data_IF_182107189226
#
_entry.id   IF_182107189226
#
_cell.length_a   1.000
_cell.length_b   1.000
_cell.length_c   1.000
_cell.angle_alpha   90.00
_cell.angle_beta   90.00
_cell.angle_gamma   90.00
#
_symmetry.space_group_name_H-M   'P 1'
#
loop_
_entity.id
_entity.type
_entity.pdbx_description
1 polymer ?
#
# COMPACT_ATOMS: atom_id res chain seq x y z
N UNK A 1 10.56 24.19 34.12
CA UNK A 1 9.11 25.25 33.10
C UNK A 1 8.80 24.29 32.29
N UNK A 2 7.50 23.97 32.33
CA UNK A 2 7.15 22.46 31.66
C UNK A 2 6.54 23.01 30.36
N UNK A 3 6.67 22.31 29.17
CA UNK A 3 6.40 23.07 28.13
C UNK A 3 4.74 22.89 27.77
N UNK A 4 4.38 23.56 27.23
CA UNK A 4 2.55 22.94 27.26
C UNK A 4 2.15 23.66 25.43
N UNK A 5 1.48 22.45 25.24
CA UNK A 5 0.89 22.45 24.07
C UNK A 5 -0.56 22.47 23.78
N UNK A 6 -0.99 23.33 23.51
CA UNK A 6 -2.36 23.62 23.22
C UNK A 6 -2.98 23.38 21.75
N UNK A 7 -4.00 22.12 22.27
CA UNK A 7 -4.49 21.67 20.86
C UNK A 7 -6.07 22.99 20.75
N UNK A 8 -6.19 22.94 19.44
CA UNK A 8 -7.36 23.45 19.16
C UNK A 8 -7.99 23.50 18.17
N UNK A 9 -8.89 23.17 18.10
CA UNK A 9 -10.24 23.24 16.72
C UNK A 9 -9.97 23.94 15.52
N UNK A 10 -9.60 23.16 14.40
CA UNK A 10 -9.31 24.40 13.43
C UNK A 10 -10.50 25.07 12.83
N UNK A 11 -11.63 24.91 12.65
CA UNK A 11 -12.71 25.30 12.30
C UNK A 11 -13.47 26.44 13.18
N UNK A 12 -13.21 26.15 14.35
CA UNK A 12 -13.80 26.94 15.67
C UNK A 12 -12.42 27.74 16.11
N UNK A 13 -11.93 27.37 15.83
CA UNK A 13 -10.10 28.18 16.79
C UNK A 13 -10.53 27.71 18.45
N UNK A 14 -11.43 26.71 19.11
CA UNK A 14 -11.55 26.30 20.25
C UNK A 14 -10.84 25.62 20.78
N UNK A 15 -9.55 25.90 21.81
CA UNK A 15 -9.13 25.28 22.71
C UNK A 15 -9.59 23.74 22.96
N UNK A 16 -9.16 22.61 22.72
CA UNK A 16 -9.72 21.14 22.84
C UNK A 16 -9.03 20.52 23.78
N UNK A 17 -8.26 20.91 23.95
CA UNK A 17 -7.31 20.35 25.06
C UNK A 17 -5.56 20.77 25.28
N UNK A 18 -4.98 20.54 26.37
CA UNK A 18 -3.60 21.17 26.48
C UNK A 18 -2.99 19.99 26.87
N UNK A 19 -1.86 19.54 26.13
CA UNK A 19 -0.56 18.59 26.57
C UNK A 19 0.53 19.13 27.48
N UNK A 20 1.16 18.69 28.56
CA UNK A 20 1.85 19.30 29.00
C UNK A 20 3.28 17.61 28.75
N UNK A 21 4.54 18.57 28.24
CA UNK A 21 5.69 17.70 28.28
C UNK A 21 6.21 17.08 29.80
N UNK A 22 6.52 16.06 29.69
CA UNK A 22 7.19 15.27 30.60
C UNK A 22 8.35 14.05 29.68
N UNK A 23 9.46 14.15 29.82
CA UNK A 23 10.15 13.55 29.99
C UNK A 23 10.53 13.36 28.06
N UNK A 24 10.24 14.57 27.22
CA UNK A 24 10.30 14.56 26.14
C UNK A 24 8.97 14.32 25.06
N UNK A 25 7.77 13.50 25.77
CA UNK A 25 6.86 13.43 25.37
C UNK A 25 5.49 14.32 25.94
N UNK A 26 4.63 14.83 25.04
CA UNK A 26 3.44 15.74 25.48
C UNK A 26 2.17 14.55 25.74
N UNK A 27 1.85 15.34 27.24
CA UNK A 27 0.28 14.30 27.81
C UNK A 27 -0.38 14.97 27.91
N UNK A 28 -1.55 14.94 27.22
CA UNK A 28 -2.76 15.45 27.17
C UNK A 28 -3.30 15.36 28.28
N UNK A 29 -3.70 15.83 29.23
CA UNK A 29 -4.30 16.15 30.42
C UNK A 29 -6.05 16.04 29.65
N UNK A 30 -6.95 15.66 29.50
CA UNK A 30 -8.44 15.56 28.84
C UNK A 30 -9.27 15.70 30.42
N UNK A 31 -10.00 16.56 31.00
CA UNK A 31 -10.55 16.85 31.75
C UNK A 31 -12.07 16.39 31.88
N UNK A 32 -12.60 15.87 30.22
CA UNK A 32 -13.93 15.70 29.95
C UNK A 32 -13.85 14.23 28.79
N UNK A 33 -14.67 13.70 29.29
CA UNK A 33 -15.37 12.90 28.68
C UNK A 33 -15.10 12.51 27.42
N UNK A 34 -14.50 11.14 26.74
CA UNK A 34 -13.87 10.81 25.01
C UNK A 34 -14.80 11.10 24.20
N UNK A 35 -14.18 12.81 23.63
CA UNK A 35 -14.87 13.74 22.84
C UNK A 35 -14.64 12.53 21.71
N UNK A 36 -15.76 11.39 21.88
CA UNK A 36 -15.89 10.80 20.89
C UNK A 36 -16.13 11.92 19.20
N UNK A 37 -15.48 12.23 18.72
CA UNK A 37 -15.56 12.27 17.50
C UNK A 37 -16.61 11.23 16.47
N UNK A 38 -17.83 11.26 16.77
CA UNK A 38 -18.73 10.37 16.38
C UNK A 38 -19.02 11.03 15.30
N UNK A 39 -17.82 10.96 13.78
CA UNK A 39 -18.16 10.71 12.96
C UNK A 39 -18.51 9.53 12.93
N UNK A 40 -19.98 9.39 12.13
CA UNK A 40 -20.31 8.31 11.22
C UNK A 40 -19.38 7.82 10.16
N UNK A 41 -17.92 7.92 10.24
CA UNK A 41 -17.08 7.29 9.11
C UNK A 41 -17.71 6.11 8.80
N UNK A 42 -17.98 5.98 7.65
CA UNK A 42 -18.03 5.17 6.53
C UNK A 42 -17.02 4.33 6.93
N UNK A 43 -17.02 2.92 7.10
CA UNK A 43 -16.20 1.80 7.19
C UNK A 43 -14.86 1.71 6.35
N UNK A 44 -14.99 2.31 5.36
CA UNK A 44 -14.08 2.90 4.16
C UNK A 44 -13.13 3.71 4.31
N UNK A 45 -13.82 4.83 5.16
CA UNK A 45 -13.18 5.87 5.54
C UNK A 45 -11.79 5.94 6.47
N UNK A 46 -12.45 4.92 7.50
CA UNK A 46 -11.68 4.92 8.35
C UNK A 46 -10.53 3.72 8.35
N UNK A 47 -10.79 3.05 7.22
CA UNK A 47 -9.64 1.91 6.38
C UNK A 47 -8.87 2.75 5.96
N UNK A 48 -9.37 3.74 4.73
CA UNK A 48 -8.53 4.52 4.42
C UNK A 48 -7.11 5.30 5.19
N UNK A 49 -7.74 6.09 6.54
CA UNK A 49 -7.17 6.75 7.25
C UNK A 49 -6.24 5.74 7.92
N UNK A 50 -6.30 4.72 7.85
CA UNK A 50 -5.46 3.26 8.89
C UNK A 50 -4.72 2.73 7.83
N UNK A 51 -4.15 3.38 6.38
CA UNK A 51 -3.65 2.64 5.68
C UNK A 51 -3.84 1.83 5.84
N UNK A 52 -4.76 1.38 5.05
CA UNK A 52 -5.60 0.22 4.16
C UNK A 52 -5.52 -0.92 4.98
N UNK A 53 -5.77 -1.45 6.19
CA UNK A 53 -5.21 -3.03 6.87
C UNK A 53 -5.93 -3.96 6.24
N UNK A 54 -5.80 -4.91 6.80
CA UNK A 54 -6.54 -6.31 6.33
C UNK A 54 -7.75 -5.92 6.99
N UNK A 55 -8.83 -6.75 6.76
CA UNK A 55 -10.22 -6.49 7.15
C UNK A 55 -9.95 -7.47 8.64
N UNK A 56 -9.01 -8.24 8.63
CA UNK A 56 -9.10 -8.61 10.09
C UNK A 56 -8.10 -8.13 11.04
N UNK A 57 -7.47 -7.23 10.45
CA UNK A 57 -6.56 -6.63 11.38
C UNK A 57 -7.78 -5.15 11.86
N UNK A 58 -8.44 -4.35 10.67
CA UNK A 58 -9.16 -3.85 10.64
C UNK A 58 -10.37 -4.04 12.07
N UNK A 59 -11.05 -4.54 11.85
CA UNK A 59 -12.20 -5.51 12.95
C UNK A 59 -11.19 -5.37 14.63
N UNK A 60 -10.19 -6.00 14.01
CA UNK A 60 -9.71 -5.52 15.66
C UNK A 60 -8.70 -4.58 16.50
N UNK A 61 -9.10 -3.33 15.06
CA UNK A 61 -8.42 -1.79 15.42
C UNK A 61 -10.16 -1.37 15.90
N UNK A 62 -11.14 -1.63 15.09
CA UNK A 62 -12.45 -1.03 15.38
C UNK A 62 -13.04 -1.66 15.62
N UNK A 63 -13.28 -2.13 16.91
CA UNK A 63 -14.43 -3.52 17.28
C UNK A 63 -15.77 -2.91 16.94
N UNK A 64 -16.47 -1.88 16.79
CA UNK A 64 -17.42 -1.22 16.20
C UNK A 64 -18.08 -2.08 14.75
N UNK A 65 -16.95 -2.35 14.14
CA UNK A 65 -16.83 -2.83 12.76
C UNK A 65 -16.63 -4.44 13.03
N UNK A 66 -16.62 -4.79 13.97
CA UNK A 66 -16.17 -6.50 14.02
C UNK A 66 -17.20 -7.54 13.24
N UNK A 67 -18.64 -7.18 13.22
CA UNK A 67 -19.35 -7.89 12.32
C UNK A 67 -19.48 -7.53 10.58
N UNK A 68 -18.24 -6.62 10.17
CA UNK A 68 -18.37 -6.84 8.59
C UNK A 68 -17.64 -7.55 7.78
N UNK A 69 -18.71 -8.30 7.22
CA UNK A 69 -17.94 -9.44 6.06
C UNK A 69 -16.53 -9.00 5.19
N UNK A 70 -17.23 -8.03 4.64
CA UNK A 70 -16.36 -7.11 3.50
C UNK A 70 -16.25 -6.00 3.67
N UNK A 71 -15.08 -5.29 2.94
CA UNK A 71 -14.27 -4.18 2.72
C UNK A 71 -13.96 -4.05 1.19
N UNK A 72 -14.51 -3.29 0.61
CA UNK A 72 -14.49 -2.80 -1.42
C UNK A 72 -14.22 -1.80 -1.09
N UNK A 73 -12.52 -2.24 -1.30
CA UNK A 73 -11.48 -0.65 -0.94
C UNK A 73 -10.61 -0.95 -2.51
N UNK A 74 -10.66 -0.06 -3.73
CA UNK A 74 -10.16 -0.44 -4.97
C UNK A 74 -8.58 -0.33 -5.00
N UNK A 75 -8.15 0.62 -3.99
CA UNK A 75 -6.55 0.47 -3.52
C UNK A 75 -6.52 -1.07 -3.36
N UNK A 76 -6.89 -1.09 -2.67
CA UNK A 76 -6.62 -2.70 -1.92
C UNK A 76 -6.50 -3.82 -2.73
N UNK A 77 -7.77 -3.52 -3.72
CA UNK A 77 -8.05 -4.96 -4.73
C UNK A 77 -7.15 -4.78 -5.84
N UNK A 78 -6.49 -3.18 -6.27
CA UNK A 78 -5.47 -2.80 -7.29
C UNK A 78 -4.16 -3.65 -6.87
N UNK A 79 -3.63 -3.50 -5.43
CA UNK A 79 -2.58 -3.41 -4.57
C UNK A 79 -2.15 -5.06 -4.48
N UNK A 80 -3.27 -5.85 -4.23
CA UNK A 80 -3.48 -7.44 -4.16
C UNK A 80 -3.12 -8.29 -5.55
N UNK A 81 -3.54 -7.63 -6.43
CA UNK A 81 -4.05 -8.09 -7.83
C UNK A 81 -2.84 -8.79 -8.61
N UNK A 82 -2.57 -9.87 -8.10
CA UNK A 82 -1.85 -11.03 -8.74
C UNK A 82 -1.32 -11.16 -10.11
N UNK A 83 -0.85 -11.30 -11.07
CA UNK A 83 -1.00 -11.20 -12.22
C UNK A 83 -1.37 -12.56 -12.77
N UNK A 84 -2.01 -13.23 -13.63
CA UNK A 84 -2.53 -14.07 -13.85
C UNK A 84 -1.86 -15.08 -14.17
N UNK A 85 -2.03 -16.54 -14.11
CA UNK A 85 -0.67 -17.51 -14.22
C UNK A 85 -1.14 -17.55 -15.86
N UNK A 86 0.50 -17.28 -16.23
CA UNK A 86 0.61 -17.86 -17.67
C UNK A 86 -0.12 -19.22 -18.50
N UNK A 87 -0.67 -18.95 -19.40
CA UNK A 87 -1.26 -20.40 -19.92
C UNK A 87 -0.56 -21.15 -19.87
N UNK A 88 -0.62 -22.61 -19.78
CA UNK A 88 0.47 -23.54 -19.30
C UNK A 88 0.81 -24.11 -20.94
N UNK A 89 0.40 -23.86 -21.79
CA UNK A 89 0.28 -23.69 -23.41
C UNK A 89 -0.58 -22.68 -23.87
N UNK A 90 0.17 -21.89 -25.00
CA UNK A 90 0.07 -21.33 -25.72
C UNK A 90 0.16 -22.50 -27.55
N UNK A 91 -0.59 -22.34 -28.15
CA UNK A 91 -0.93 -23.35 -29.73
C UNK A 91 -0.09 -22.33 -30.25
N UNK A 92 1.27 -21.93 -30.06
CA UNK A 92 2.19 -20.83 -30.83
C UNK A 92 3.88 -21.94 -31.16
N UNK A 93 3.61 -23.24 -31.28
CA UNK A 93 4.79 -23.82 -31.06
C UNK A 93 4.89 -23.88 -32.66
N UNK A 94 5.34 -23.90 -33.59
CA UNK A 94 5.87 -24.29 -34.90
C UNK A 94 5.45 -25.66 -35.24
N UNK A 95 5.25 -25.92 -35.86
CA UNK A 95 4.70 -27.26 -36.85
C UNK A 95 5.90 -27.56 -38.06
N UNK A 96 6.55 -26.76 -38.20
CA UNK A 96 7.53 -27.10 -39.64
C UNK A 96 8.49 -26.20 -39.33
N UNK A 97 9.75 -26.61 -39.84
CA UNK A 97 10.83 -26.00 -39.65
C UNK A 97 10.89 -24.58 -40.31
N UNK A 98 11.40 -23.68 -39.47
CA UNK A 98 11.20 -22.16 -40.11
C UNK A 98 9.91 -21.12 -39.92
N UNK A 99 9.07 -22.08 -39.41
CA UNK A 99 7.24 -21.47 -39.08
C UNK A 99 7.57 -20.37 -37.92
N UNK A 100 8.64 -20.14 -37.46
CA UNK A 100 8.18 -18.79 -36.48
C UNK A 100 9.80 -19.52 -35.93
N UNK A 101 10.62 -18.15 -35.85
CA UNK A 101 11.92 -17.74 -35.15
C UNK A 101 11.83 -16.61 -34.49
N UNK A 102 12.41 -16.86 -32.82
CA UNK A 102 12.23 -16.28 -31.79
C UNK A 102 13.52 -15.84 -32.04
N UNK A 103 13.83 -14.06 -31.64
CA UNK A 103 15.02 -13.25 -31.89
C UNK A 103 14.71 -12.74 -30.29
N UNK A 104 16.36 -12.64 -29.83
CA UNK A 104 16.40 -11.97 -28.68
C UNK A 104 17.80 -11.30 -28.92
N UNK A 105 17.74 -10.47 -27.68
CA UNK A 105 19.56 -9.69 -27.83
C UNK A 105 19.58 -9.72 -26.45
N UNK A 106 20.77 -10.23 -26.44
CA UNK A 106 21.76 -10.44 -25.30
C UNK A 106 21.98 -8.92 -24.64
N UNK A 107 22.27 -8.90 -23.20
CA UNK A 107 22.66 -7.95 -22.29
C UNK A 107 24.12 -8.18 -22.60
N UNK A 108 24.83 -6.77 -22.13
CA UNK A 108 25.62 -6.82 -22.93
C UNK A 108 27.19 -7.52 -22.11
N UNK A 109 27.54 -8.08 -22.53
CA UNK A 109 28.50 -9.37 -22.38
C UNK A 109 29.65 -8.56 -22.06
N UNK A 110 30.08 -9.04 -20.41
CA UNK A 110 31.34 -8.61 -20.17
C UNK A 110 32.92 -8.81 -20.68
N UNK A 111 32.81 -9.99 -21.65
CA UNK A 111 34.08 -10.09 -22.24
C UNK A 111 33.63 -9.76 -23.91
N UNK A 112 34.03 -9.00 -24.14
CA UNK A 112 33.67 -8.51 -25.63
C UNK A 112 34.28 -9.53 -26.72
N UNK A 113 33.52 -9.27 -27.86
CA UNK A 113 33.93 -10.61 -29.27
C UNK A 113 35.62 -10.15 -29.50
N UNK A 114 35.88 -11.17 -30.57
CA UNK A 114 37.03 -10.91 -31.01
C UNK A 114 37.20 -9.80 -31.71
N UNK A 115 35.91 -9.00 -32.29
CA UNK A 115 36.03 -7.49 -33.04
C UNK A 115 35.47 -6.66 -32.46
N UNK A 116 35.56 -6.93 -30.14
CA UNK A 116 34.64 -5.99 -29.97
C UNK A 116 33.56 -5.84 -29.31
N UNK A 117 32.81 -6.30 -30.25
CA UNK A 117 31.16 -5.90 -29.42
C UNK A 117 30.83 -7.02 -28.39
N UNK A 118 29.72 -6.49 -27.77
CA UNK A 118 29.04 -7.13 -26.70
C UNK A 118 27.62 -7.47 -26.48
N UNK A 119 27.16 -6.58 -27.70
CA UNK A 119 25.92 -7.32 -27.56
C UNK A 119 25.64 -8.12 -28.64
N UNK A 120 24.67 -9.31 -28.58
CA UNK A 120 24.77 -10.64 -29.25
C UNK A 120 23.48 -10.30 -30.09
N UNK A 121 22.84 -10.88 -31.47
CA UNK A 121 21.26 -11.30 -31.21
C UNK A 121 21.54 -12.87 -31.24
N UNK A 122 20.31 -13.04 -30.82
CA UNK A 122 20.45 -15.21 -30.74
C UNK A 122 19.31 -15.23 -31.59
N UNK A 123 18.80 -16.24 -32.34
CA UNK A 123 17.96 -17.13 -33.29
C UNK A 123 17.35 -17.92 -32.58
N UNK A 124 16.00 -18.62 -32.13
CA UNK A 124 15.99 -19.63 -31.34
C UNK A 124 14.47 -20.28 -32.47
#
# INVERSE_FOLDING_TARGET
>A
MVLKLWLKDRSTGKTIGIGRESQGLYHLTSDSSPAVCISTDAPLLIHNRLGHPSLSKFQKMVPRFSTLSSLPCETCQLGKHTRVSFPKRLNNRAKSPFELVHTDVWAPCRTASTLGFQYFCHFH
#
